data_IF_050504635485
#
_entry.id   IF_050504635485
#
_cell.length_a   1.000
_cell.length_b   1.000
_cell.length_c   1.000
_cell.angle_alpha   90.00
_cell.angle_beta   90.00
_cell.angle_gamma   90.00
#
_symmetry.space_group_name_H-M   'P 1'
#
loop_
_entity.id
_entity.type
_entity.pdbx_description
1 polymer ?
#
# COMPACT_ATOMS: atom_id res chain seq x y z
N UNK A 1 -14.71 13.06 9.80
CA UNK A 1 -16.34 12.71 8.46
C UNK A 1 -15.92 11.73 7.78
N UNK A 2 -17.05 11.14 8.01
CA UNK A 2 -17.06 9.73 7.47
C UNK A 2 -17.43 9.51 5.69
N UNK A 3 -16.84 8.21 5.58
CA UNK A 3 -17.01 8.33 3.95
C UNK A 3 -17.87 7.82 3.43
N UNK A 4 -18.79 7.08 4.38
CA UNK A 4 -19.79 5.80 3.86
C UNK A 4 -20.77 6.46 2.64
N UNK A 5 -20.77 7.45 2.25
CA UNK A 5 -21.21 7.50 0.74
C UNK A 5 -20.43 6.90 -0.38
N UNK A 6 -18.98 6.48 -0.16
CA UNK A 6 -18.40 5.92 -1.55
C UNK A 6 -18.41 3.94 -0.75
N UNK A 7 -19.60 3.54 -2.29
CA UNK A 7 -19.55 2.01 -2.09
C UNK A 7 -18.80 1.37 -3.39
N UNK A 8 -17.76 1.89 -4.03
CA UNK A 8 -17.18 1.18 -4.76
C UNK A 8 -16.10 1.39 -4.54
N UNK A 9 -14.43 0.74 -4.75
CA UNK A 9 -13.64 0.70 -4.65
C UNK A 9 -13.45 1.93 -5.64
N UNK A 10 -13.50 1.83 -6.88
CA UNK A 10 -13.25 2.33 -8.13
C UNK A 10 -13.78 4.19 -7.90
N UNK A 11 -14.52 4.39 -6.95
CA UNK A 11 -15.03 5.81 -6.81
C UNK A 11 -13.66 7.01 -5.89
N UNK A 12 -12.83 5.99 -5.24
CA UNK A 12 -11.94 6.51 -4.63
C UNK A 12 -10.53 6.92 -5.50
N UNK A 13 -10.08 8.10 -4.87
CA UNK A 13 -9.28 9.00 -5.58
C UNK A 13 -8.21 7.65 -5.71
N UNK A 14 -7.52 7.93 -7.15
CA UNK A 14 -6.32 7.06 -7.50
C UNK A 14 -6.78 5.50 -8.07
N UNK A 15 -8.02 5.55 -7.30
CA UNK A 15 -8.17 3.97 -7.73
C UNK A 15 -9.15 3.80 -8.96
N UNK A 16 -8.16 2.96 -9.98
CA UNK A 16 -8.77 2.22 -11.24
C UNK A 16 -9.35 0.79 -11.24
N UNK A 17 -9.62 -0.01 -12.45
CA UNK A 17 -10.18 -1.34 -12.19
C UNK A 17 -8.99 -1.93 -11.62
N UNK A 18 -7.72 -1.84 -12.23
CA UNK A 18 -6.75 -2.79 -11.85
C UNK A 18 -6.17 -2.13 -10.45
N UNK A 19 -6.68 -1.76 -9.72
CA UNK A 19 -5.68 -1.32 -8.44
C UNK A 19 -7.13 -1.90 -7.59
N UNK A 20 -8.88 -1.62 -8.14
CA UNK A 20 -9.67 -2.24 -7.20
C UNK A 20 -9.61 -3.69 -7.46
N UNK A 21 -9.23 -4.41 -8.70
CA UNK A 21 -8.86 -5.82 -8.53
C UNK A 21 -7.84 -6.49 -7.75
N UNK A 22 -6.87 -5.66 -7.48
CA UNK A 22 -5.68 -6.02 -6.63
C UNK A 22 -6.62 -5.92 -5.38
N UNK A 23 -6.91 -4.46 -4.45
CA UNK A 23 -7.81 -4.68 -3.69
C UNK A 23 -8.71 -5.65 -2.99
N UNK A 24 -9.79 -6.53 -4.47
CA UNK A 24 -10.16 -7.29 -3.88
C UNK A 24 -10.20 -8.89 -4.17
N UNK A 25 -8.24 -8.36 -4.21
CA UNK A 25 -7.83 -10.22 -3.97
C UNK A 25 -7.12 -10.34 -2.38
N UNK A 26 -7.12 -9.17 -1.78
CA UNK A 26 -6.41 -9.28 -0.42
C UNK A 26 -7.57 -8.78 0.61
N UNK A 27 -8.85 -8.99 -0.17
CA UNK A 27 -9.81 -9.31 1.06
C UNK A 27 -10.54 -7.56 1.13
N UNK A 28 -10.13 -6.86 0.68
CA UNK A 28 -11.17 -5.55 0.27
C UNK A 28 -11.88 -5.29 -0.49
N UNK A 29 -13.37 -5.58 -0.71
CA UNK A 29 -14.39 -5.61 -1.49
C UNK A 29 -15.19 -4.29 -1.52
N UNK A 30 -15.03 -3.18 -0.61
CA UNK A 30 -15.37 -2.02 -0.55
C UNK A 30 -14.74 -0.89 0.35
N UNK A 31 -14.82 0.42 -0.33
CA UNK A 31 -13.85 1.31 0.70
C UNK A 31 -13.83 1.06 2.28
N UNK A 32 -15.26 1.02 2.36
CA UNK A 32 -14.74 0.31 4.34
C UNK A 32 -14.09 0.39 4.69
N UNK A 33 -13.60 -1.24 4.18
CA UNK A 33 -12.62 -2.19 4.24
C UNK A 33 -11.41 -1.53 4.93
N UNK A 34 -11.13 -0.62 3.70
CA UNK A 34 -9.76 -0.10 3.82
C UNK A 34 -9.57 0.82 5.60
N UNK A 35 -10.69 1.35 6.18
CA UNK A 35 -10.53 1.94 7.42
C UNK A 35 -9.37 1.53 8.28
N UNK A 36 -8.85 1.70 8.73
CA UNK A 36 -8.07 1.24 9.78
C UNK A 36 -6.79 0.34 9.08
N UNK A 37 -6.56 0.27 7.84
CA UNK A 37 -5.97 -0.93 7.48
C UNK A 37 -4.52 0.17 7.67
N UNK A 38 -3.52 -1.21 7.42
CA UNK A 38 -1.78 -0.96 7.37
C UNK A 38 -1.92 -0.68 5.81
N UNK A 39 -1.46 0.42 5.04
CA UNK A 39 -1.18 -0.16 3.64
C UNK A 39 0.02 -0.85 3.48
N UNK A 40 0.84 -1.15 3.94
CA UNK A 40 2.28 -1.83 4.07
C UNK A 40 2.02 -2.99 4.11
N UNK A 41 1.46 -3.25 5.07
CA UNK A 41 0.76 -5.01 5.10
C UNK A 41 -0.31 -5.20 3.73
N UNK A 42 -0.93 -4.74 3.46
CA UNK A 42 -1.62 -5.09 2.19
C UNK A 42 -0.93 -4.84 1.26
N UNK A 43 -0.03 -4.55 0.74
CA UNK A 43 1.02 -4.15 -0.31
C UNK A 43 1.74 -6.09 0.02
N UNK A 44 2.04 -6.10 1.05
CA UNK A 44 2.80 -7.36 1.35
C UNK A 44 2.08 -8.64 1.12
N UNK A 45 0.63 -8.50 1.56
CA UNK A 45 -0.46 -9.40 1.13
C UNK A 45 -0.49 -9.34 -0.41
N UNK A 46 -0.81 -8.76 -1.15
CA UNK A 46 -0.85 -8.41 -2.17
C UNK A 46 0.29 -9.40 -3.47
N UNK A 47 1.77 -8.96 -2.99
CA UNK A 47 2.63 -9.65 -3.71
C UNK A 47 2.60 -11.04 -2.97
N UNK A 48 2.45 -11.67 -1.53
CA UNK A 48 1.83 -12.60 -1.76
C UNK A 48 1.23 -13.47 -2.40
N UNK A 49 -0.08 -13.00 -2.42
CA UNK A 49 -1.19 -13.77 -2.40
C UNK A 49 -1.18 -14.13 -4.38
N UNK A 50 -0.59 -12.72 -4.99
CA UNK A 50 -0.24 -13.15 -6.47
C UNK A 50 1.09 -13.97 -6.78
N UNK A 51 1.99 -14.23 -6.13
CA UNK A 51 3.25 -14.24 -5.64
C UNK A 51 4.29 -13.71 -7.01
N UNK A 52 4.27 -12.22 -7.10
CA UNK A 52 4.94 -11.36 -7.75
C UNK A 52 5.08 -10.35 -6.98
N UNK A 53 5.91 -9.35 -7.30
CA UNK A 53 6.25 -8.43 -6.50
C UNK A 53 5.79 -7.18 -7.23
N UNK A 54 4.62 -6.19 -6.78
CA UNK A 54 4.11 -5.12 -7.86
C UNK A 54 4.94 -3.75 -7.77
N UNK A 55 4.45 -3.00 -8.18
CA UNK A 55 5.41 -2.14 -8.34
C UNK A 55 5.52 -1.50 -7.14
N UNK A 56 6.44 -0.57 -6.94
CA UNK A 56 6.00 0.17 -5.84
C UNK A 56 4.87 1.76 -6.06
N UNK A 57 4.60 2.15 -6.82
CA UNK A 57 3.37 2.89 -6.96
C UNK A 57 2.09 2.14 -6.61
N UNK A 58 1.78 1.14 -6.89
CA UNK A 58 0.76 -0.01 -5.92
C UNK A 58 1.09 0.57 -4.20
N UNK A 59 1.70 0.37 -3.88
CA UNK A 59 2.13 0.88 -2.34
C UNK A 59 1.73 1.96 -1.79
N UNK A 60 1.96 2.71 -2.96
CA UNK A 60 1.44 4.73 -2.72
C UNK A 60 -0.07 4.56 -2.94
N UNK A 61 -0.55 4.17 -4.00
CA UNK A 61 -1.73 4.40 -4.47
C UNK A 61 -2.64 3.85 -2.88
N UNK A 62 -1.86 2.28 -2.31
CA UNK A 62 -2.75 1.93 -1.01
C UNK A 62 -2.66 3.31 0.18
N UNK A 63 -1.74 3.61 0.03
CA UNK A 63 -1.45 5.11 1.61
C UNK A 63 -2.43 5.68 1.01
N UNK A 64 -2.61 6.13 0.06
CA UNK A 64 -3.36 7.82 -0.30
C UNK A 64 -5.27 6.83 0.02
N UNK A 65 -5.92 5.45 -0.24
CA UNK A 65 -6.73 5.09 0.03
C UNK A 65 -6.97 4.92 1.20
N UNK A 66 -6.09 4.25 1.95
CA UNK A 66 -5.92 4.19 3.41
C UNK A 66 -6.32 5.88 4.11
N UNK A 67 -5.84 6.79 3.45
CA UNK A 67 -5.96 7.70 4.45
C UNK A 67 -7.42 9.01 3.77
N UNK A 68 -7.22 8.63 2.50
CA UNK A 68 -8.55 8.97 2.05
C UNK A 68 -10.17 8.88 3.05
N UNK A 69 -10.06 6.86 3.50
CA UNK A 69 -11.39 6.87 4.34
C UNK A 69 -10.55 7.22 5.63
N UNK A 70 -9.58 7.30 5.56
CA UNK A 70 -8.91 8.28 7.16
C UNK A 70 -9.94 9.23 7.49
N UNK A 71 -10.13 10.13 6.04
CA UNK A 71 -10.85 11.52 6.44
C UNK A 71 -9.99 12.61 5.89
N UNK A 72 -8.40 12.20 5.59
CA UNK A 72 -7.82 13.19 4.75
C UNK A 72 -8.01 13.68 3.37
N UNK A 73 -7.71 14.94 2.81
CA UNK A 73 -8.17 15.22 2.03
C UNK A 73 -7.58 14.04 0.33
N UNK A 74 -8.19 14.29 -0.55
CA UNK A 74 -7.94 13.32 -1.84
C UNK A 74 -6.88 13.98 -2.44
N UNK A 75 -5.68 13.20 -1.89
CA UNK A 75 -4.61 13.39 -2.74
C UNK A 75 -3.59 12.42 -3.61
N UNK A 76 -3.19 13.26 -4.81
CA UNK A 76 -2.55 12.31 -5.43
C UNK A 76 -1.47 11.22 -5.32
N UNK A 77 -1.32 10.07 -5.63
CA UNK A 77 -0.32 8.88 -5.05
C UNK A 77 0.49 9.26 -5.04
N UNK A 78 1.33 9.69 -6.15
CA UNK A 78 3.14 10.55 -5.75
C UNK A 78 2.76 11.16 -4.41
N UNK A 79 2.19 12.41 -4.17
CA UNK A 79 2.38 12.53 -3.21
C UNK A 79 2.99 12.12 -2.02
N UNK A 80 2.39 10.79 -2.04
CA UNK A 80 3.22 9.68 -0.60
C UNK A 80 4.29 9.14 -1.28
N UNK A 81 4.78 9.21 -2.32
CA UNK A 81 6.37 8.35 -2.15
C UNK A 81 7.35 8.66 -1.73
N UNK A 82 7.30 9.89 -1.32
CA UNK A 82 9.19 9.94 -0.25
C UNK A 82 8.25 9.21 0.99
N UNK A 83 6.64 9.37 1.50
CA UNK A 83 6.53 9.01 3.15
C UNK A 83 6.94 7.26 2.76
N UNK A 84 6.56 6.81 1.74
CA UNK A 84 7.19 5.52 1.35
C UNK A 84 8.11 4.92 1.16
N UNK A 85 9.23 5.52 0.85
CA UNK A 85 10.48 5.30 0.47
C UNK A 85 11.34 5.67 2.34
N UNK A 86 11.11 6.48 3.21
CA UNK A 86 11.02 6.60 3.75
C UNK A 86 10.92 5.53 5.34
N UNK A 87 9.39 5.40 5.02
CA UNK A 87 8.56 3.82 5.98
C UNK A 87 9.49 2.87 5.47
N UNK A 88 9.68 2.74 4.23
CA UNK A 88 10.41 1.40 3.84
C UNK A 88 12.11 1.17 4.46
N UNK A 89 12.71 2.30 4.15
CA UNK A 89 14.17 2.69 5.10
C UNK A 89 14.10 2.29 6.03
N UNK A 90 12.78 2.68 7.65
CA UNK A 90 12.81 2.38 8.40
C UNK A 90 12.22 0.83 8.87
N UNK A 91 11.63 0.27 8.41
CA UNK A 91 11.19 -1.05 8.22
C UNK A 91 12.45 -2.22 8.24
N UNK A 92 13.07 -2.03 6.52
CA UNK A 92 14.41 -2.56 6.36
C UNK A 92 15.72 -1.80 6.05
N UNK A 93 16.15 -1.20 7.16
CA UNK A 93 17.58 -0.51 7.15
C UNK A 93 18.62 -0.87 6.18
N UNK A 94 18.97 -0.17 4.91
CA UNK A 94 20.19 -0.69 4.65
C UNK A 94 21.61 -1.67 5.37
N UNK A 95 21.91 -2.38 5.01
CA UNK A 95 22.95 -3.20 5.93
C UNK A 95 22.72 -4.42 6.77
N UNK A 96 21.36 -4.64 7.10
CA UNK A 96 20.77 -5.71 7.58
C UNK A 96 20.50 -7.11 6.89
N UNK A 97 20.90 -6.98 5.81
CA UNK A 97 20.64 -7.76 5.15
C UNK A 97 20.90 -9.10 5.22
N UNK A 98 20.85 -8.50 5.34
CA UNK A 98 20.76 -9.13 4.79
C UNK A 98 21.10 -9.85 4.90
N UNK A 99 20.78 -9.94 4.62
CA UNK A 99 20.78 -9.98 4.54
C UNK A 99 21.01 -10.34 4.67
N UNK A 100 21.55 -11.13 4.47
CA UNK A 100 21.56 -10.87 5.27
C UNK A 100 22.09 -10.54 4.83
N UNK A 101 21.89 -10.85 3.83
CA UNK A 101 22.41 -9.67 4.28
C UNK A 101 22.67 -10.11 4.46
N UNK A 102 23.06 -10.75 4.18
CA UNK A 102 23.49 -10.37 4.35
C UNK A 102 23.86 -10.37 4.07
N UNK A 103 23.98 -10.75 3.76
CA UNK A 103 24.57 -10.31 3.30
C UNK A 103 24.75 -10.02 3.62
N UNK A 104 25.14 -11.01 3.40
CA UNK A 104 25.18 -10.69 3.23
C UNK A 104 25.47 -10.19 2.81
N UNK A 105 25.86 -10.68 2.93
CA UNK A 105 25.88 -10.13 2.36
C UNK A 105 26.36 -9.76 3.07
N UNK A 106 26.36 -10.51 2.65
CA UNK A 106 25.96 -9.68 2.70
C UNK A 106 26.55 -9.87 3.03
N UNK A 107 26.78 -10.47 3.23
CA UNK A 107 26.66 -10.10 3.49
C UNK A 107 26.86 -9.53 3.50
N UNK A 108 26.72 -10.41 3.23
CA UNK A 108 27.34 -9.64 3.10
C UNK A 108 27.62 -9.60 3.12
#
# INVERSE_FOLDING_TARGET
MERDQYTELEQLPNIGPAIAGNLRRIGIAVPHNLVGRDPYGMYDDLCRVTGTRHDPCVLDVFIAAVRFMAGEPATPWWAYTAERKAALVSRNPPGRNAKGNADTRSSL
#
